data_IF_803857624471
#
_entry.id   IF_803857624471
#
_cell.length_a   1.000
_cell.length_b   1.000
_cell.length_c   1.000
_cell.angle_alpha   90.00
_cell.angle_beta   90.00
_cell.angle_gamma   90.00
#
_symmetry.space_group_name_H-M   'P 1'
#
loop_
_entity.id
_entity.type
_entity.pdbx_description
1 polymer ?
#
# COMPACT_ATOMS: atom_id res chain seq x y z
N UNK A 1 -37.85 -35.91 -26.91
CA UNK A 1 -36.28 -36.01 -27.03
C UNK A 1 -36.14 -34.74 -27.59
N UNK A 2 -36.66 -33.95 -28.19
CA UNK A 2 -36.29 -32.67 -28.16
C UNK A 2 -36.67 -31.63 -27.29
N UNK A 3 -36.94 -31.71 -25.94
CA UNK A 3 -37.40 -31.31 -24.67
C UNK A 3 -36.47 -31.31 -23.82
N UNK A 4 -36.08 -32.74 -23.94
CA UNK A 4 -34.82 -33.55 -22.93
C UNK A 4 -33.58 -32.92 -23.47
N UNK A 5 -33.39 -32.93 -24.76
CA UNK A 5 -32.28 -32.18 -25.30
C UNK A 5 -31.63 -30.95 -24.96
N UNK A 6 -32.97 -29.69 -24.88
CA UNK A 6 -32.47 -28.64 -24.77
C UNK A 6 -32.72 -28.04 -23.73
N UNK A 7 -32.96 -28.96 -22.57
CA UNK A 7 -33.28 -29.16 -21.19
C UNK A 7 -31.89 -29.48 -20.68
N UNK A 8 -31.36 -30.73 -21.79
CA UNK A 8 -29.78 -31.36 -21.47
C UNK A 8 -28.43 -29.87 -21.54
N UNK A 9 -29.22 -29.26 -22.92
CA UNK A 9 -28.05 -28.09 -23.71
C UNK A 9 -27.80 -27.08 -22.53
N UNK A 10 -29.45 -26.91 -21.98
CA UNK A 10 -29.59 -25.37 -20.81
C UNK A 10 -28.52 -26.03 -19.55
N UNK A 11 -28.96 -26.55 -19.40
CA UNK A 11 -28.21 -27.32 -18.07
C UNK A 11 -27.11 -27.83 -18.23
N UNK A 12 -26.38 -27.83 -19.13
CA UNK A 12 -24.90 -28.43 -19.63
C UNK A 12 -23.83 -26.33 -19.11
N UNK A 13 -24.94 -25.36 -20.19
CA UNK A 13 -24.90 -24.26 -19.98
C UNK A 13 -24.39 -23.46 -18.58
N UNK A 14 -25.90 -23.86 -17.81
CA UNK A 14 -25.75 -23.18 -16.95
C UNK A 14 -24.51 -23.85 -15.71
N UNK A 15 -24.41 -25.06 -15.43
CA UNK A 15 -23.19 -25.71 -15.10
C UNK A 15 -21.68 -25.09 -15.38
N UNK A 16 -22.09 -24.76 -16.86
CA UNK A 16 -20.46 -24.24 -17.56
C UNK A 16 -20.44 -22.83 -16.66
N UNK A 17 -21.40 -22.00 -16.72
CA UNK A 17 -21.38 -20.96 -16.17
C UNK A 17 -20.93 -20.66 -14.67
N UNK A 18 -21.26 -21.57 -14.09
CA UNK A 18 -21.42 -21.95 -12.39
C UNK A 18 -19.77 -21.92 -12.06
N UNK A 19 -19.38 -22.78 -13.07
CA UNK A 19 -17.88 -22.99 -12.74
C UNK A 19 -16.79 -21.93 -13.11
N UNK A 20 -17.63 -21.27 -14.48
CA UNK A 20 -16.86 -20.25 -14.76
C UNK A 20 -16.87 -19.30 -14.19
N UNK A 21 -17.97 -18.57 -13.36
CA UNK A 21 -17.78 -17.71 -12.16
C UNK A 21 -17.22 -17.87 -10.80
N UNK A 22 -16.97 -18.96 -10.80
CA UNK A 22 -16.27 -19.51 -9.56
C UNK A 22 -15.34 -19.69 -9.39
N UNK A 23 -14.50 -20.07 -10.76
CA UNK A 23 -13.08 -19.55 -11.40
C UNK A 23 -12.51 -18.39 -10.97
N UNK A 24 -13.50 -17.75 -11.67
CA UNK A 24 -12.86 -16.04 -11.94
C UNK A 24 -12.92 -15.43 -10.80
N UNK A 25 -14.14 -15.52 -9.58
CA UNK A 25 -13.83 -14.95 -8.56
C UNK A 25 -12.65 -15.82 -7.44
N UNK A 26 -12.83 -17.42 -7.89
CA UNK A 26 -11.79 -17.78 -6.89
C UNK A 26 -10.57 -16.81 -6.93
N UNK A 27 -10.18 -16.92 -8.48
CA UNK A 27 -8.83 -16.30 -8.81
C UNK A 27 -8.06 -14.93 -8.46
N UNK A 28 -9.73 -13.92 -8.67
CA UNK A 28 -9.53 -13.00 -7.72
C UNK A 28 -9.68 -12.45 -6.51
N UNK A 29 -10.68 -13.35 -5.75
CA UNK A 29 -10.33 -13.29 -4.24
C UNK A 29 -8.65 -13.68 -3.40
N UNK A 30 -8.12 -14.97 -4.90
CA UNK A 30 -6.95 -14.86 -4.24
C UNK A 30 -5.73 -14.12 -4.59
N UNK A 31 -5.91 -13.21 -5.52
CA UNK A 31 -5.11 -11.86 -5.95
C UNK A 31 -5.56 -10.74 -4.91
N UNK A 32 -6.87 -10.34 -4.34
CA UNK A 32 -6.70 -9.48 -3.43
C UNK A 32 -6.07 -9.87 -2.14
N UNK A 33 -6.83 -10.77 -1.51
CA UNK A 33 -6.16 -11.62 -0.56
C UNK A 33 -4.52 -11.43 -0.75
N UNK A 34 -3.89 -12.03 -1.60
CA UNK A 34 -2.40 -11.77 -2.09
C UNK A 34 -1.71 -10.49 -1.36
N UNK A 35 -2.54 -9.62 -2.14
CA UNK A 35 -1.86 -8.13 -2.28
C UNK A 35 -2.52 -7.78 -1.31
N UNK A 36 -3.66 -8.29 -0.08
CA UNK A 36 -3.79 -7.83 1.56
C UNK A 36 -2.47 -8.57 1.91
N UNK A 37 -2.11 -10.32 2.16
CA UNK A 37 -0.93 -9.93 2.69
C UNK A 37 0.47 -9.59 2.33
N UNK A 38 0.12 -9.04 0.76
CA UNK A 38 1.35 -8.33 0.75
C UNK A 38 2.04 -6.88 1.02
N UNK A 39 0.71 -6.69 2.23
CA UNK A 39 0.92 -5.12 2.72
C UNK A 39 0.54 -5.38 4.92
N UNK A 40 1.74 -5.48 4.69
CA UNK A 40 1.97 -5.45 6.39
C UNK A 40 0.75 -4.74 6.64
N UNK A 41 0.15 -5.70 8.00
CA UNK A 41 -0.79 -5.79 8.58
C UNK A 41 -1.71 -4.65 9.09
N UNK A 42 -2.34 -3.72 8.44
CA UNK A 42 -3.69 -2.91 9.06
C UNK A 42 -4.46 -3.24 8.32
N UNK A 43 -5.44 -3.35 8.83
CA UNK A 43 -6.72 -3.83 9.04
C UNK A 43 -7.34 -2.41 9.03
N UNK A 44 -7.91 -1.79 8.04
CA UNK A 44 -9.38 -0.58 8.24
C UNK A 44 -10.39 -1.38 8.47
N UNK A 45 -11.36 -1.38 9.01
CA UNK A 45 -12.83 -1.73 8.97
C UNK A 45 -13.43 -1.24 7.53
N UNK A 46 -12.63 -0.62 6.62
CA UNK A 46 -13.08 0.08 5.43
C UNK A 46 -12.94 -1.07 4.19
N UNK A 47 -11.55 -1.87 4.89
CA UNK A 47 -11.40 -2.80 3.51
C UNK A 47 -12.40 -4.55 3.99
N UNK A 48 -12.57 -4.68 4.96
CA UNK A 48 -12.70 -5.85 5.41
C UNK A 48 -14.34 -5.46 4.90
N UNK A 49 -14.79 -4.72 5.40
CA UNK A 49 -16.74 -4.38 4.43
C UNK A 49 -16.51 -4.35 2.96
N UNK A 50 -15.30 -3.83 2.16
CA UNK A 50 -15.23 -4.09 0.84
C UNK A 50 -15.07 -5.46 0.66
N UNK A 51 -14.42 -6.37 1.28
CA UNK A 51 -14.34 -7.69 1.03
C UNK A 51 -15.29 -8.77 1.21
N UNK A 52 -16.34 -8.06 2.05
CA UNK A 52 -17.35 -8.83 2.51
C UNK A 52 -18.48 -8.22 1.36
N UNK A 53 -18.31 -7.20 0.72
CA UNK A 53 -19.72 -6.45 -0.37
C UNK A 53 -19.14 -7.41 -1.41
N UNK A 54 -17.68 -7.60 -1.74
CA UNK A 54 -17.53 -8.47 -2.95
C UNK A 54 -17.69 -9.50 -2.72
N UNK A 55 -17.88 -10.74 -1.43
CA UNK A 55 -18.12 -11.86 -1.15
C UNK A 55 -20.26 -12.11 -1.10
N UNK A 56 -20.25 -11.03 -0.69
CA UNK A 56 -21.74 -11.43 -1.21
C UNK A 56 -22.37 -10.62 -2.11
N UNK A 57 -21.58 -10.39 -3.21
CA UNK A 57 -22.64 -9.72 -4.47
C UNK A 57 -21.89 -10.69 -5.49
N UNK A 58 -21.52 -11.61 -5.41
CA UNK A 58 -21.51 -13.04 -6.01
C UNK A 58 -22.70 -13.40 -6.28
N UNK A 59 -23.46 -13.81 -4.85
CA UNK A 59 -24.57 -14.93 -5.22
C UNK A 59 -26.05 -13.88 -5.38
N UNK A 60 -26.04 -12.66 -5.29
CA UNK A 60 -26.68 -11.62 -5.66
C UNK A 60 -26.73 -11.36 -7.02
N UNK A 61 -25.54 -11.03 -8.14
CA UNK A 61 -25.42 -11.26 -9.54
C UNK A 61 -26.20 -12.43 -10.11
N UNK A 62 -25.89 -13.65 -9.78
CA UNK A 62 -26.10 -14.84 -9.79
C UNK A 62 -27.50 -15.20 -10.00
N UNK A 63 -28.06 -14.71 -9.02
CA UNK A 63 -29.86 -14.32 -9.15
C UNK A 63 -30.47 -13.69 -9.98
N UNK A 64 -29.69 -12.23 -9.82
CA UNK A 64 -30.58 -11.18 -10.36
C UNK A 64 -30.17 -11.30 -12.24
N UNK A 65 -29.13 -11.74 -12.75
CA UNK A 65 -28.85 -11.39 -14.32
C UNK A 65 -28.29 -12.80 -14.70
N UNK A 66 -29.17 -13.43 -15.30
CA UNK A 66 -28.95 -14.98 -15.91
C UNK A 66 -28.16 -14.49 -17.15
N UNK A 67 -26.78 -14.71 -17.50
CA UNK A 67 -26.12 -14.67 -18.51
C UNK A 67 -24.45 -13.99 -18.49
N UNK A 68 -24.36 -13.87 -19.70
CA UNK A 68 -22.55 -13.43 -19.26
C UNK A 68 -22.67 -11.76 -19.32
N UNK A 69 -23.65 -11.53 -19.26
CA UNK A 69 -23.86 -9.22 -19.09
C UNK A 69 -23.43 -9.41 -17.50
N UNK A 70 -24.24 -10.45 -16.73
CA UNK A 70 -23.24 -10.06 -15.33
C UNK A 70 -21.92 -10.60 -14.73
N UNK A 71 -20.97 -11.07 -15.42
CA UNK A 71 -19.78 -11.86 -15.46
C UNK A 71 -19.32 -10.22 -15.53
N UNK A 72 -19.54 -9.37 -17.04
CA UNK A 72 -18.66 -8.41 -17.22
C UNK A 72 -18.79 -7.06 -15.97
N UNK A 73 -20.47 -7.29 -15.59
CA UNK A 73 -20.42 -6.16 -14.35
C UNK A 73 -19.46 -6.51 -13.14
N UNK A 74 -19.85 -7.97 -13.03
CA UNK A 74 -19.45 -8.01 -11.90
C UNK A 74 -17.00 -7.95 -12.01
N UNK A 75 -16.70 -8.40 -13.13
CA UNK A 75 -15.71 -7.74 -13.03
C UNK A 75 -15.22 -6.61 -13.29
N UNK A 76 -15.85 -5.69 -13.92
CA UNK A 76 -15.69 -3.99 -13.68
C UNK A 76 -15.69 -3.50 -12.55
N UNK A 77 -16.45 -4.01 -11.42
CA UNK A 77 -16.75 -3.89 -9.81
C UNK A 77 -15.82 -4.47 -9.30
N UNK A 78 -15.11 -5.54 -9.84
CA UNK A 78 -13.78 -6.30 -9.03
C UNK A 78 -12.80 -4.92 -9.32
N UNK A 79 -12.72 -4.87 -10.68
CA UNK A 79 -11.63 -4.04 -10.86
C UNK A 79 -11.82 -2.88 -10.48
N UNK A 80 -12.58 -2.27 -10.93
CA UNK A 80 -12.97 -0.70 -9.77
C UNK A 80 -12.46 -0.44 -8.48
N UNK A 81 -12.71 -1.74 -7.38
CA UNK A 81 -12.77 -2.10 -6.15
C UNK A 81 -10.96 -1.72 -6.14
N UNK A 82 -10.80 -3.32 -6.65
CA UNK A 82 -8.99 -3.14 -6.76
C UNK A 82 -8.01 -1.68 -7.31
N UNK A 83 -8.82 -0.64 -8.09
CA UNK A 83 -8.16 0.49 -8.41
C UNK A 83 -8.51 1.48 -7.33
N UNK A 84 -9.47 1.13 -6.65
CA UNK A 84 -9.92 2.43 -5.20
C UNK A 84 -9.42 1.35 -4.17
N UNK A 85 -8.77 0.02 -4.16
CA UNK A 85 -8.33 -0.26 -3.19
C UNK A 85 -6.54 0.76 -2.23
N UNK A 86 -6.86 1.08 -1.18
CA UNK A 86 -5.55 1.62 -1.21
C UNK A 86 -4.30 1.20 -1.10
N UNK A 87 -3.33 1.17 -2.00
CA UNK A 87 -2.01 0.50 -2.13
C UNK A 87 -1.31 1.28 -0.72
N UNK A 88 -1.61 0.53 0.51
CA UNK A 88 -0.95 1.20 1.15
C UNK A 88 0.80 1.32 1.06
N UNK A 89 0.84 2.49 1.17
CA UNK A 89 2.37 2.73 1.13
C UNK A 89 3.50 2.12 2.36
N UNK A 90 4.15 1.62 1.97
CA UNK A 90 5.28 0.62 2.89
C UNK A 90 4.91 1.65 4.33
N UNK A 91 4.24 0.06 5.40
CA UNK A 91 4.38 0.65 6.55
C UNK A 91 5.60 1.84 6.91
N UNK A 92 5.06 2.73 7.05
CA UNK A 92 6.21 3.94 7.66
C UNK A 92 6.37 3.77 9.03
N UNK A 93 5.90 3.27 9.84
CA UNK A 93 5.95 3.08 11.09
C UNK A 93 7.44 2.23 11.26
N UNK A 94 8.18 2.71 12.21
CA UNK A 94 9.26 1.93 12.42
C UNK A 94 10.60 1.81 11.41
N UNK A 95 10.39 2.54 9.90
CA UNK A 95 11.60 2.54 9.39
C UNK A 95 12.23 4.01 9.64
N UNK A 96 13.34 4.18 8.76
CA UNK A 96 14.83 5.19 8.95
C UNK A 96 14.32 5.38 7.66
N UNK A 97 15.09 6.73 7.44
CA UNK A 97 15.51 7.75 6.02
C UNK A 97 16.53 8.76 6.48
N UNK A 98 17.37 8.38 5.63
CA UNK A 98 18.57 9.62 5.18
C UNK A 98 17.96 10.35 4.16
N UNK A 99 17.88 11.92 4.60
CA UNK A 99 17.33 12.66 3.91
C UNK A 99 18.60 14.09 3.81
N UNK A 100 19.55 14.25 2.82
CA UNK A 100 19.98 15.07 2.76
C UNK A 100 19.65 16.62 1.96
N UNK A 101 20.65 17.70 2.23
CA UNK A 101 19.92 19.22 2.20
C UNK A 101 19.05 19.66 2.87
N UNK A 102 18.16 19.35 4.25
CA UNK A 102 17.31 19.62 5.10
C UNK A 102 16.93 20.71 5.06
N UNK A 103 18.08 21.64 4.88
CA UNK A 103 17.56 23.44 5.17
C UNK A 103 16.74 24.14 4.86
N UNK A 104 16.43 23.84 3.75
CA UNK A 104 14.93 24.13 2.97
C UNK A 104 14.46 23.67 1.33
N UNK A 105 13.59 23.71 1.01
CA UNK A 105 12.65 23.32 0.01
C UNK A 105 12.64 22.21 -0.01
N UNK A 106 12.85 21.38 -1.39
CA UNK A 106 11.95 19.76 -1.14
C UNK A 106 12.88 19.02 -0.07
N UNK A 107 13.82 18.72 0.12
CA UNK A 107 14.73 18.09 1.72
C UNK A 107 13.63 18.77 2.73
N UNK A 108 13.68 19.87 2.68
CA UNK A 108 12.77 20.30 4.21
C UNK A 108 11.34 19.53 4.38
N UNK A 109 10.57 20.13 3.11
CA UNK A 109 9.33 19.55 2.52
C UNK A 109 9.12 18.06 3.13
N UNK A 110 10.26 17.07 2.62
CA UNK A 110 10.20 15.64 2.83
C UNK A 110 10.61 15.29 4.22
N UNK A 111 11.24 15.93 4.71
CA UNK A 111 11.46 15.65 5.86
C UNK A 111 10.26 15.96 7.25
N UNK A 112 9.56 16.97 6.32
CA UNK A 112 8.07 17.28 7.32
C UNK A 112 7.54 16.09 7.04
N UNK A 113 7.33 15.77 5.64
CA UNK A 113 6.51 14.54 5.20
C UNK A 113 6.31 13.03 6.05
N UNK A 114 7.55 12.87 5.98
CA UNK A 114 8.31 11.51 6.65
C UNK A 114 7.81 11.65 7.85
N UNK A 115 8.38 12.20 8.71
CA UNK A 115 8.26 12.40 10.26
C UNK A 115 6.14 12.61 10.38
N UNK A 116 5.58 13.05 9.85
CA UNK A 116 3.92 13.24 10.16
C UNK A 116 3.59 11.88 9.93
N UNK A 117 4.44 10.77 9.00
CA UNK A 117 3.79 9.79 8.58
C UNK A 117 4.39 8.17 9.17
N UNK A 118 5.36 8.80 10.44
CA UNK A 118 5.60 8.15 11.61
C UNK A 118 6.78 7.18 11.73
N UNK A 119 8.07 8.14 10.53
CA UNK A 119 9.56 7.48 10.06
C UNK A 119 10.35 8.04 11.29
N UNK A 120 11.48 7.72 11.59
CA UNK A 120 12.46 8.06 11.71
C UNK A 120 13.55 8.50 10.95
N UNK A 121 13.63 9.97 10.93
CA UNK A 121 14.34 11.07 9.71
C UNK A 121 15.63 11.63 10.42
N UNK A 122 16.83 11.04 9.61
CA UNK A 122 17.81 11.61 10.06
C UNK A 122 18.26 12.71 8.81
N UNK A 123 17.84 14.08 8.97
CA UNK A 123 17.94 14.77 8.09
C UNK A 123 19.47 16.11 8.10
N UNK A 124 19.88 15.41 7.11
CA UNK A 124 21.39 16.15 7.03
C UNK A 124 21.58 17.67 6.61
N UNK A 125 22.02 18.14 7.32
CA UNK A 125 22.07 19.61 6.95
C UNK A 125 23.58 20.18 6.61
N UNK A 126 23.58 21.52 6.41
CA UNK A 126 25.21 21.83 6.63
C UNK A 126 25.57 22.07 7.51
N UNK A 127 24.31 22.88 8.20
CA UNK A 127 24.87 23.38 9.47
C UNK A 127 23.41 23.22 10.54
N UNK A 128 23.59 22.21 11.25
CA UNK A 128 22.40 21.94 12.56
C UNK A 128 22.21 22.74 13.29
N UNK A 129 22.77 23.86 13.51
CA UNK A 129 22.49 25.16 14.27
C UNK A 129 22.16 26.26 13.48
N UNK A 130 21.64 25.88 11.71
CA UNK A 130 21.22 26.78 11.00
C UNK A 130 19.56 27.10 11.45
N UNK A 131 19.63 28.54 10.60
CA UNK A 131 17.83 28.48 10.56
C UNK A 131 16.96 27.83 10.39
N UNK A 132 17.68 27.07 8.86
CA UNK A 132 16.42 26.04 8.20
C UNK A 132 16.50 24.90 8.94
N UNK A 133 17.60 24.36 9.86
CA UNK A 133 17.85 23.08 10.52
C UNK A 133 16.59 23.16 11.97
N UNK A 134 16.71 24.36 12.27
CA UNK A 134 16.36 24.86 13.71
C UNK A 134 14.81 24.76 13.33
N UNK A 135 14.28 25.41 12.48
CA UNK A 135 13.02 25.28 11.89
C UNK A 135 12.77 24.45 11.64
N UNK A 136 13.08 22.98 11.05
CA UNK A 136 12.58 21.81 10.72
C UNK A 136 12.08 20.88 12.03
N UNK A 137 13.67 21.51 12.77
CA UNK A 137 13.47 20.29 13.93
C UNK A 137 12.46 20.89 15.18
N UNK A 138 12.02 22.56 14.85
CA UNK A 138 10.73 22.79 15.48
C UNK A 138 9.61 22.60 15.34
N UNK A 139 9.37 21.86 13.75
CA UNK A 139 8.12 21.52 13.54
C UNK A 139 7.94 19.99 13.38
N UNK A 140 9.09 19.24 13.43
CA UNK A 140 9.50 17.90 13.41
C UNK A 140 8.86 17.36 14.85
N UNK A 141 8.33 16.31 14.86
CA UNK A 141 8.55 15.17 15.95
C UNK A 141 10.13 14.80 16.74
N UNK A 142 10.45 14.41 17.80
CA UNK A 142 11.35 13.72 18.36
C UNK A 142 11.89 12.71 17.81
N UNK A 143 11.38 11.75 16.84
CA UNK A 143 11.64 11.01 15.43
C UNK A 143 12.95 11.51 14.26
N UNK A 144 12.59 13.21 14.57
CA UNK A 144 13.34 13.90 13.42
C UNK A 144 14.95 14.09 13.98
N UNK A 145 16.14 13.11 13.70
CA UNK A 145 17.51 14.05 13.98
C UNK A 145 17.91 14.30 13.16
N UNK A 146 18.56 15.49 13.41
CA UNK A 146 19.39 17.28 12.80
C UNK A 146 20.78 16.33 12.57
N UNK A 147 21.29 16.10 11.31
CA UNK A 147 22.67 15.74 11.48
C UNK A 147 23.54 16.41 10.54
N UNK A 148 24.72 17.21 10.93
CA UNK A 148 25.45 17.70 10.35
C UNK A 148 26.11 16.86 9.22
N UNK A 149 26.05 17.10 7.94
CA UNK A 149 26.32 16.48 6.66
C UNK A 149 26.96 17.53 5.40
N UNK A 150 28.01 17.50 5.11
CA UNK A 150 28.48 18.13 4.02
C UNK A 150 28.89 16.92 2.99
N UNK A 151 27.99 16.50 1.95
CA UNK A 151 28.16 15.40 1.51
C UNK A 151 29.84 15.92 0.36
N UNK A 152 29.59 16.56 0.79
CA UNK A 152 31.71 17.06 -0.31
C UNK A 152 32.58 16.68 0.23
N UNK A 153 32.06 16.39 2.12
CA UNK A 153 33.54 15.88 2.94
C UNK A 153 33.54 14.21 3.21
N UNK A 154 34.39 13.23 3.07
CA UNK A 154 34.64 11.81 2.95
C UNK A 154 33.87 12.18 4.75
N UNK A 155 34.75 12.52 5.89
CA UNK A 155 34.61 12.32 7.19
C UNK A 155 33.59 12.82 7.56
N UNK A 156 32.70 13.85 6.67
CA UNK A 156 31.15 14.21 7.52
C UNK A 156 30.29 13.06 7.09
N UNK A 157 30.64 12.53 5.88
CA UNK A 157 29.29 11.00 5.21
C UNK A 157 30.19 10.20 6.21
N UNK A 158 30.89 9.40 6.52
CA UNK A 158 31.97 8.35 7.68
C UNK A 158 30.85 8.58 9.42
N UNK A 159 31.19 10.25 9.25
CA UNK A 159 30.48 9.97 11.00
C UNK A 159 28.93 10.25 10.80
N UNK A 160 28.28 10.76 9.66
CA UNK A 160 27.06 10.80 9.61
C UNK A 160 26.65 9.21 9.47
N UNK A 161 27.12 8.19 8.83
CA UNK A 161 26.91 6.82 8.90
C UNK A 161 26.96 5.98 10.12
N UNK A 162 27.88 6.64 10.91
CA UNK A 162 28.55 5.62 11.86
C UNK A 162 27.51 6.00 13.34
N UNK A 163 26.86 7.51 13.02
CA UNK A 163 25.63 7.96 13.94
C UNK A 163 23.94 7.23 13.30
N UNK A 164 24.07 6.94 12.31
CA UNK A 164 22.51 6.31 11.92
C UNK A 164 23.00 4.64 12.53
N UNK A 165 24.40 4.05 11.88
CA UNK A 165 24.28 2.71 12.08
C UNK A 165 24.27 3.02 13.77
N UNK A 166 24.71 3.06 14.60
CA UNK A 166 24.20 3.58 15.83
C UNK A 166 22.75 3.43 16.39
N UNK A 167 22.35 3.98 15.98
CA UNK A 167 21.02 4.46 16.58
C UNK A 167 20.00 3.69 15.50
N UNK A 168 20.20 3.07 14.78
CA UNK A 168 19.29 2.06 13.82
C UNK A 168 19.74 0.94 13.81
N UNK A 169 20.78 0.54 15.12
CA UNK A 169 21.50 -0.89 15.31
C UNK A 169 21.11 -2.01 13.82
N UNK A 170 21.16 -3.29 14.26
CA UNK A 170 20.81 -4.03 13.26
C UNK A 170 20.05 -3.82 12.15
N UNK A 171 19.09 -2.80 12.41
CA UNK A 171 18.10 -3.20 11.58
C UNK A 171 18.57 -1.94 9.99
N UNK A 172 19.43 -1.95 10.38
CA UNK A 172 19.52 -0.70 9.13
C UNK A 172 21.00 -1.15 8.57
N UNK A 173 21.32 -2.75 8.46
CA UNK A 173 22.41 -2.77 6.92
C UNK A 173 21.47 -3.14 5.83
#
# INVERSE_FOLDING_TARGET
MEIDIQDEINKDDIVFYSVLYSTVTLAFAIAVVSKFFTNEFRFGFRSFLTLIILFLGEPLCQFLVKGPQGLLLFSVGCLIIYSILPANHLPADKKSVLITGCDSGFGNALALKLDSLGMQVFAGCLDEQGAGAKDLKSKCSDRLKLLRLDVTKPKDIEAAASLIKSTVGDEGE
#
